data_IF_963552195792
#
_entry.id   IF_963552195792
#
_cell.length_a   1.000
_cell.length_b   1.000
_cell.length_c   1.000
_cell.angle_alpha   90.00
_cell.angle_beta   90.00
_cell.angle_gamma   90.00
#
_symmetry.space_group_name_H-M   'P 1'
#
loop_
_entity.id
_entity.type
_entity.pdbx_description
1 polymer ?
#
# COMPACT_ATOMS: atom_id res chain seq x y z
N UNK A 1 -4.74 -12.50 -0.36
CA UNK A 1 -5.60 -12.60 -0.74
C UNK A 1 -5.46 -12.20 -2.42
N UNK A 2 -6.35 -12.67 -3.45
CA UNK A 2 -6.23 -12.41 -4.60
C UNK A 2 -7.23 -11.21 -5.53
N UNK A 3 -6.33 -10.14 -5.66
CA UNK A 3 -6.49 -9.06 -6.33
C UNK A 3 -6.41 -8.88 -7.94
N UNK A 4 -7.17 -9.02 -8.79
CA UNK A 4 -7.33 -8.49 -10.04
C UNK A 4 -7.06 -6.51 -10.30
N UNK A 5 -5.08 -7.30 -10.43
CA UNK A 5 -5.08 -5.80 -10.89
C UNK A 5 -4.79 -5.05 -12.16
N UNK A 6 -4.59 -4.29 -12.91
CA UNK A 6 -4.29 -4.09 -14.40
C UNK A 6 -3.99 -5.14 -15.19
N UNK A 7 -5.74 -6.07 -15.25
CA UNK A 7 -6.03 -7.22 -16.16
C UNK A 7 -4.76 -8.34 -15.45
N UNK A 8 -4.85 -8.60 -14.34
CA UNK A 8 -3.59 -9.58 -14.04
C UNK A 8 -3.95 -10.06 -12.46
N UNK A 9 -4.21 -11.19 -12.54
CA UNK A 9 -4.41 -11.59 -10.62
C UNK A 9 -3.03 -11.85 -10.19
N UNK A 10 -3.02 -11.39 -8.71
CA UNK A 10 -2.08 -10.58 -8.02
C UNK A 10 -2.46 -11.16 -6.77
N UNK A 11 -1.46 -12.24 -5.98
CA UNK A 11 -1.30 -12.70 -4.80
C UNK A 11 -0.83 -11.24 -3.57
N UNK A 12 -1.63 -10.67 -3.24
CA UNK A 12 -1.45 -9.23 -2.49
C UNK A 12 -1.37 -9.91 -0.79
N UNK A 13 -0.77 -9.46 -0.06
CA UNK A 13 -1.20 -9.34 1.77
C UNK A 13 -1.47 -7.74 1.87
N UNK A 14 -1.96 -8.01 3.01
CA UNK A 14 -2.80 -6.58 3.72
C UNK A 14 -2.02 -6.32 4.54
N UNK A 15 -1.51 -5.54 4.71
CA UNK A 15 -0.75 -4.52 6.31
C UNK A 15 -1.14 -3.35 6.25
N UNK A 16 -1.20 -3.05 8.00
CA UNK A 16 -0.92 -1.59 8.37
C UNK A 16 -0.08 -0.89 8.47
N UNK A 17 -0.30 0.89 9.05
CA UNK A 17 1.18 1.67 8.27
C UNK A 17 1.51 1.29 10.13
N UNK A 18 2.70 1.00 9.85
CA UNK A 18 3.64 1.04 11.41
C UNK A 18 4.13 2.52 10.76
N UNK A 19 5.09 3.28 10.17
CA UNK A 19 5.90 4.02 10.04
C UNK A 19 5.84 4.92 8.93
N UNK A 20 5.50 6.33 8.60
CA UNK A 20 5.85 6.82 7.23
C UNK A 20 6.86 7.73 7.56
N UNK A 21 8.08 7.63 6.61
CA UNK A 21 8.86 8.44 6.54
C UNK A 21 8.98 8.67 5.15
N UNK A 22 10.18 9.54 5.09
CA UNK A 22 10.36 10.84 3.40
C UNK A 22 10.12 10.41 1.92
N UNK A 23 10.50 8.61 2.02
CA UNK A 23 10.27 8.25 0.51
C UNK A 23 9.99 6.86 0.66
N UNK A 24 9.27 6.38 2.02
CA UNK A 24 9.05 5.49 2.22
C UNK A 24 8.20 5.02 3.32
N UNK A 25 7.41 3.71 3.42
CA UNK A 25 6.60 3.11 4.29
C UNK A 25 6.94 2.34 5.17
N UNK A 26 6.86 2.00 6.36
CA UNK A 26 6.79 0.71 6.75
C UNK A 26 5.47 0.15 7.37
N UNK A 27 4.89 -1.26 6.72
CA UNK A 27 3.68 -1.56 6.92
C UNK A 27 4.01 -2.59 7.79
N UNK A 28 3.44 -3.22 9.00
CA UNK A 28 3.17 -4.67 9.37
C UNK A 28 2.24 -5.55 8.55
N UNK A 29 2.84 -6.63 8.30
CA UNK A 29 2.21 -7.93 7.18
C UNK A 29 2.04 -9.28 8.73
N UNK A 30 1.57 -10.53 8.16
CA UNK A 30 1.57 -10.83 8.45
C UNK A 30 2.73 -11.95 8.95
N UNK A 31 3.90 -11.82 8.06
CA UNK A 31 5.31 -11.88 7.82
C UNK A 31 6.19 -11.00 8.80
N UNK A 32 6.30 -10.13 9.37
CA UNK A 32 6.37 -9.06 9.79
C UNK A 32 6.29 -7.82 9.31
N UNK A 33 7.46 -7.18 9.70
CA UNK A 33 7.55 -5.50 8.75
C UNK A 33 7.89 -5.90 7.23
N UNK A 34 7.53 -5.10 6.47
CA UNK A 34 7.85 -4.64 5.40
C UNK A 34 8.36 -3.04 5.00
N UNK A 35 9.29 -2.89 4.97
CA UNK A 35 9.47 -1.24 4.05
C UNK A 35 9.53 -1.02 2.22
N UNK A 36 8.51 -0.94 2.21
CA UNK A 36 7.97 0.00 0.15
C UNK A 36 8.80 1.24 0.07
N UNK A 37 9.08 1.67 -0.70
CA UNK A 37 9.33 2.77 -1.21
C UNK A 37 8.35 3.33 -2.19
N UNK A 38 7.77 4.40 -2.05
CA UNK A 38 6.67 5.22 -2.68
C UNK A 38 6.64 6.10 -3.36
N UNK A 39 6.32 6.34 -4.50
CA UNK A 39 6.35 8.24 -4.49
C UNK A 39 5.33 9.19 -4.19
N UNK A 40 5.89 10.52 -4.41
CA UNK A 40 5.26 11.26 -3.47
C UNK A 40 3.39 10.59 -3.67
N UNK A 41 2.95 10.71 -4.76
CA UNK A 41 1.59 10.73 -4.41
C UNK A 41 0.81 9.40 -4.01
N UNK A 42 1.46 8.67 -4.27
CA UNK A 42 1.00 7.16 -3.28
C UNK A 42 1.61 7.45 -1.74
N UNK A 43 2.88 8.01 -1.32
CA UNK A 43 2.83 8.91 -0.14
C UNK A 43 1.93 9.59 0.30
N UNK A 44 1.73 10.36 -0.04
CA UNK A 44 -0.10 11.95 0.20
C UNK A 44 -1.07 10.27 0.47
N UNK A 45 -1.64 10.13 -0.69
CA UNK A 45 -2.58 8.36 -0.25
C UNK A 45 -2.42 8.27 1.16
N UNK A 46 -1.39 7.45 1.12
CA UNK A 46 -1.33 6.91 2.34
C UNK A 46 -1.47 7.59 3.52
N UNK A 47 -0.79 9.16 3.71
CA UNK A 47 -0.46 9.89 4.60
C UNK A 47 -2.20 10.56 4.77
N UNK A 48 -2.80 10.56 3.98
CA UNK A 48 -4.54 10.71 3.54
C UNK A 48 -5.23 9.69 4.56
N UNK A 49 -4.77 8.46 3.90
CA UNK A 49 -5.50 7.17 4.77
C UNK A 49 -5.68 7.10 6.24
N UNK A 50 -3.96 7.08 6.28
CA UNK A 50 -3.58 7.35 7.73
C UNK A 50 -4.30 7.61 8.73
N UNK A 51 -4.18 9.54 8.62
CA UNK A 51 -5.00 10.25 9.44
C UNK A 51 -6.55 9.97 9.39
N UNK A 52 -7.31 9.51 8.07
CA UNK A 52 -8.19 8.90 8.71
C UNK A 52 -8.90 8.04 9.56
N UNK A 53 -7.91 7.06 9.53
CA UNK A 53 -7.84 5.54 10.06
C UNK A 53 -6.42 5.25 10.06
N UNK A 54 -5.93 5.32 11.62
CA UNK A 54 -4.55 4.71 11.45
C UNK A 54 -4.28 3.35 11.42
N UNK A 55 -5.66 2.62 11.77
CA UNK A 55 -6.16 0.85 11.77
C UNK A 55 -6.12 0.82 10.38
N UNK A 56 -6.04 1.46 9.38
CA UNK A 56 -6.70 1.29 7.90
C UNK A 56 -5.73 0.12 7.26
N UNK A 57 -6.41 -1.25 6.26
CA UNK A 57 -5.59 -1.76 6.16
C UNK A 57 -5.46 -1.92 4.77
N UNK A 58 -3.59 -1.69 4.54
CA UNK A 58 -3.53 -0.98 3.03
C UNK A 58 -3.27 -2.25 1.84
N UNK A 59 -3.79 -3.04 0.83
CA UNK A 59 -3.36 -3.88 -0.22
C UNK A 59 -2.15 -3.71 -0.36
N UNK A 60 -1.14 -4.64 -0.23
CA UNK A 60 0.32 -4.87 -0.79
C UNK A 60 0.90 -5.63 -1.90
N UNK A 61 1.67 -5.68 -2.88
CA UNK A 61 2.09 -6.66 -3.22
C UNK A 61 3.41 -7.13 -2.70
N UNK A 62 3.62 -7.59 -1.87
CA UNK A 62 4.93 -8.04 -0.87
C UNK A 62 6.58 -8.23 -1.29
N UNK A 63 6.00 -9.13 -2.81
CA UNK A 63 6.54 -9.63 -3.81
C UNK A 63 7.54 -9.02 -4.64
N UNK A 64 6.84 -7.54 -4.89
CA UNK A 64 7.15 -6.49 -5.86
C UNK A 64 7.76 -5.12 -4.83
N UNK A 65 7.52 -5.14 -3.61
CA UNK A 65 7.00 -4.19 -2.78
C UNK A 65 6.83 -2.86 -3.43
N UNK A 66 5.21 -3.43 -3.56
CA UNK A 66 4.67 -1.64 -4.10
C UNK A 66 3.19 -2.06 -3.15
N UNK A 67 2.88 -0.68 -3.26
CA UNK A 67 1.29 0.05 -2.57
C UNK A 67 0.38 -0.64 -3.91
N UNK A 68 -0.86 -1.24 -3.53
CA UNK A 68 -1.52 -0.97 -4.19
C UNK A 68 -3.13 -0.38 -3.58
N UNK A 69 -2.91 0.96 -4.28
CA UNK A 69 -4.56 1.51 -3.56
C UNK A 69 -5.30 1.25 -4.52
N UNK A 70 -6.51 0.77 -3.88
CA UNK A 70 -7.89 0.94 -5.04
C UNK A 70 -8.14 2.42 -5.77
N UNK A 71 -7.73 2.72 -6.81
CA UNK A 71 -8.00 3.92 -7.80
C UNK A 71 -8.34 3.86 -9.05
N UNK A 72 -9.51 3.50 -9.29
CA UNK A 72 -9.41 4.27 -10.99
C UNK A 72 -8.00 5.10 -10.98
N UNK A 73 -7.71 4.72 -12.35
CA UNK A 73 -6.84 5.78 -12.73
C UNK A 73 -8.10 6.49 -13.35
N UNK A 74 -8.06 7.51 -12.99
CA UNK A 74 -9.03 9.09 -13.80
C UNK A 74 -8.42 9.28 -14.77
N UNK A 75 -8.36 8.65 -16.19
CA UNK A 75 -7.61 9.39 -16.98
C UNK A 75 -8.63 10.08 -17.37
N UNK A 76 -7.56 11.12 -17.44
CA UNK A 76 -8.46 12.85 -17.65
C UNK A 76 -7.33 12.68 -19.75
#
# INVERSE_FOLDING_TARGET
MDLYVNGEYKVVDIGYVKEIKDVSVVFIVNNGDVEIEVDDVTLDAIQTIYQADEEALISLDVKNKMVILDGEPTAS
#
